data_IF_397081337682
#
_entry.id   IF_397081337682
#
_cell.length_a   1.000
_cell.length_b   1.000
_cell.length_c   1.000
_cell.angle_alpha   90.00
_cell.angle_beta   90.00
_cell.angle_gamma   90.00
#
_symmetry.space_group_name_H-M   'P 1'
#
loop_
_entity.id
_entity.type
_entity.pdbx_description
1 polymer ?
#
# COMPACT_ATOMS: atom_id res chain seq x y z
N UNK A 1 28.07 6.70 4.35
CA UNK A 1 27.34 5.63 3.54
C UNK A 1 26.12 5.65 3.59
N UNK A 2 25.12 5.03 3.41
CA UNK A 2 23.70 4.79 3.26
C UNK A 2 23.54 4.19 4.29
N UNK A 3 22.58 5.42 5.10
CA UNK A 3 22.02 5.48 6.25
C UNK A 3 20.57 4.84 6.58
N UNK A 4 20.62 3.78 7.90
CA UNK A 4 19.44 2.91 8.18
C UNK A 4 18.07 3.87 7.92
N UNK A 5 17.28 3.12 7.86
CA UNK A 5 15.23 3.87 8.49
C UNK A 5 15.59 4.69 9.58
N UNK A 6 16.11 3.79 10.72
CA UNK A 6 16.18 4.82 12.28
C UNK A 6 16.97 5.86 11.99
N UNK A 7 18.42 6.22 11.35
CA UNK A 7 18.80 7.33 11.35
C UNK A 7 18.24 8.33 10.46
N UNK A 8 17.03 7.55 9.80
CA UNK A 8 16.54 8.73 8.56
C UNK A 8 15.45 9.15 9.84
N UNK A 9 14.46 8.57 10.45
CA UNK A 9 13.31 8.50 11.05
C UNK A 9 12.91 10.06 11.57
N UNK A 10 14.29 10.92 12.34
CA UNK A 10 13.61 11.96 12.97
C UNK A 10 13.34 13.09 11.53
N UNK A 11 14.51 12.92 10.59
CA UNK A 11 14.30 14.13 9.56
C UNK A 11 13.23 13.72 9.22
N UNK A 12 12.66 12.61 8.53
CA UNK A 12 11.09 12.09 8.21
C UNK A 12 10.44 12.47 8.72
N UNK A 13 10.46 12.50 9.91
CA UNK A 13 9.16 12.96 11.01
C UNK A 13 9.08 14.95 10.89
N UNK A 14 10.03 15.34 10.76
CA UNK A 14 10.36 16.47 10.82
C UNK A 14 9.63 17.19 9.27
N UNK A 15 10.12 16.54 8.30
CA UNK A 15 9.64 17.19 6.93
C UNK A 15 8.15 17.05 6.93
N UNK A 16 7.53 15.40 7.37
CA UNK A 16 6.21 15.42 7.51
C UNK A 16 5.16 16.41 8.20
N UNK A 17 6.17 16.12 9.35
CA UNK A 17 4.69 17.24 10.63
C UNK A 17 4.68 18.72 9.59
N UNK A 18 6.29 19.06 8.94
CA UNK A 18 6.34 20.38 8.46
C UNK A 18 5.14 20.73 7.41
N UNK A 19 5.59 19.78 6.39
CA UNK A 19 3.83 19.86 5.24
C UNK A 19 2.64 19.79 5.90
N UNK A 20 2.78 18.79 7.05
CA UNK A 20 1.07 18.53 7.43
C UNK A 20 0.55 19.73 8.72
N UNK A 21 1.38 20.80 9.02
CA UNK A 21 1.18 21.67 9.67
C UNK A 21 0.73 22.82 8.59
N UNK A 22 1.26 22.86 7.52
CA UNK A 22 1.46 23.98 6.45
C UNK A 22 -0.26 23.51 5.81
N UNK A 23 -0.54 22.44 5.54
CA UNK A 23 -1.76 21.67 4.86
C UNK A 23 -2.87 21.96 5.71
N UNK A 24 -2.54 21.94 7.00
CA UNK A 24 -3.98 22.01 8.17
C UNK A 24 -4.35 23.41 8.05
N UNK A 25 -3.76 25.03 8.08
CA UNK A 25 -3.99 25.80 7.86
C UNK A 25 -5.26 26.02 6.40
N UNK A 26 -5.05 24.97 5.81
CA UNK A 26 -6.19 25.04 4.71
C UNK A 26 -7.16 23.84 4.18
N UNK A 27 -7.42 23.33 6.03
CA UNK A 27 -8.21 22.37 6.09
C UNK A 27 -7.64 21.37 5.36
N UNK A 28 -6.30 20.42 4.77
CA UNK A 28 -6.58 19.78 4.08
C UNK A 28 -5.50 18.50 5.34
N UNK A 29 -5.78 17.24 5.08
CA UNK A 29 -5.05 16.23 5.87
C UNK A 29 -4.24 15.78 4.87
N UNK A 30 -3.03 15.42 5.07
CA UNK A 30 -1.57 14.19 4.78
C UNK A 30 -1.37 13.14 4.95
N UNK A 31 -0.61 12.61 3.85
CA UNK A 31 -0.54 10.92 4.07
C UNK A 31 0.70 11.05 3.76
N UNK A 32 1.29 9.73 4.23
CA UNK A 32 2.39 8.79 3.53
C UNK A 32 1.92 7.15 2.94
N UNK A 33 2.40 7.08 1.91
CA UNK A 33 2.23 5.93 1.24
C UNK A 33 3.49 4.76 1.60
N UNK A 34 2.94 3.68 1.78
CA UNK A 34 3.63 2.40 1.98
C UNK A 34 4.72 1.58 0.86
N UNK A 35 5.34 2.50 0.47
CA UNK A 35 6.14 2.81 -0.81
C UNK A 35 7.64 2.96 -0.90
N UNK A 36 8.26 2.39 -2.22
CA UNK A 36 9.59 3.08 -2.37
C UNK A 36 10.84 2.14 -1.99
N UNK A 37 10.13 1.02 -0.93
CA UNK A 37 11.48 -0.19 -0.14
C UNK A 37 11.82 0.40 1.16
N UNK A 38 11.88 1.78 1.03
CA UNK A 38 12.44 2.59 2.25
C UNK A 38 11.43 2.66 3.46
N UNK A 39 10.43 3.18 3.03
CA UNK A 39 8.93 3.13 3.84
C UNK A 39 7.89 2.39 3.53
N UNK A 40 8.14 1.22 3.09
CA UNK A 40 7.34 0.47 2.79
C UNK A 40 6.79 -0.73 4.03
N UNK A 41 7.78 -1.29 4.38
CA UNK A 41 7.55 -2.32 5.41
C UNK A 41 6.15 -1.78 6.78
N UNK A 42 5.36 -2.50 7.07
CA UNK A 42 4.44 -1.94 8.12
C UNK A 42 4.77 -1.53 9.21
N UNK A 43 6.36 -1.99 9.98
CA UNK A 43 6.31 -1.37 10.74
C UNK A 43 7.70 -0.20 10.79
N UNK A 44 7.47 0.30 9.63
CA UNK A 44 8.68 1.23 9.42
C UNK A 44 7.53 2.65 9.18
N UNK A 45 6.20 1.66 8.15
CA UNK A 45 5.31 3.44 8.37
C UNK A 45 4.73 3.51 9.42
N UNK A 46 4.39 2.31 10.23
CA UNK A 46 4.06 2.98 11.79
C UNK A 46 5.00 3.78 12.74
N UNK A 47 6.23 3.17 12.54
CA UNK A 47 7.37 4.20 13.12
C UNK A 47 7.20 5.72 13.14
N UNK A 48 6.97 5.92 11.71
CA UNK A 48 6.94 7.10 10.90
C UNK A 48 5.79 7.71 11.42
N UNK A 49 4.55 7.31 11.41
CA UNK A 49 3.34 8.23 11.96
C UNK A 49 3.12 8.34 13.00
N UNK A 50 3.85 7.01 13.83
CA UNK A 50 3.85 7.83 15.57
C UNK A 50 5.09 8.76 15.92
N UNK A 51 6.25 9.04 15.01
CA UNK A 51 7.17 10.04 15.13
C UNK A 51 6.78 11.72 14.75
N UNK A 52 5.98 11.59 13.78
CA UNK A 52 5.31 12.92 13.28
C UNK A 52 4.17 12.92 14.15
N UNK A 53 3.15 11.80 14.69
CA UNK A 53 2.48 12.16 15.78
C UNK A 53 1.64 13.83 15.49
N UNK A 54 0.91 13.79 14.54
CA UNK A 54 -0.09 14.65 14.36
C UNK A 54 -1.45 13.71 13.95
N UNK A 55 -2.64 14.54 14.10
CA UNK A 55 -3.71 14.16 13.62
C UNK A 55 -3.88 14.26 12.25
N UNK A 56 -3.79 15.22 11.40
CA UNK A 56 -4.06 15.34 10.27
C UNK A 56 -2.94 14.79 9.51
N UNK A 57 -2.16 13.61 10.13
CA UNK A 57 -1.02 12.98 9.48
C UNK A 57 -1.52 11.79 9.57
N UNK A 58 -1.76 10.68 8.52
CA UNK A 58 -2.21 9.27 7.96
C UNK A 58 -1.46 8.71 7.33
N UNK A 59 -1.98 7.49 7.02
CA UNK A 59 -1.47 6.78 5.88
C UNK A 59 -2.59 6.58 4.64
N UNK A 60 -1.88 6.89 3.41
CA UNK A 60 -2.41 6.02 2.28
C UNK A 60 -1.63 4.86 1.84
N UNK A 61 -3.10 4.06 1.90
CA UNK A 61 -2.34 2.28 2.73
C UNK A 61 -2.96 1.74 0.94
N UNK A 62 -1.76 1.42 0.47
CA UNK A 62 -1.99 0.28 -0.50
C UNK A 62 -1.65 -1.16 -0.08
N UNK A 63 -2.46 -2.11 -0.16
CA UNK A 63 -3.19 -3.55 -0.29
C UNK A 63 -1.88 -4.33 -0.85
N UNK A 64 -1.22 -3.94 -1.78
CA UNK A 64 -0.62 -4.66 -2.68
C UNK A 64 1.26 -4.23 -2.16
N UNK A 65 1.11 -3.17 -1.91
CA UNK A 65 2.45 -2.58 -2.14
C UNK A 65 3.77 -3.49 -0.99
N UNK A 66 3.16 -4.19 -0.01
CA UNK A 66 3.74 -5.04 1.05
C UNK A 66 4.59 -6.64 0.31
N UNK A 67 4.02 -6.71 -0.71
CA UNK A 67 4.60 -7.72 -1.50
C UNK A 67 5.82 -7.40 -2.12
N UNK A 68 6.16 -6.18 -2.49
CA UNK A 68 7.40 -5.53 -2.59
C UNK A 68 8.31 -5.87 -1.36
N UNK A 69 8.25 -6.18 -0.33
CA UNK A 69 8.96 -6.46 0.65
C UNK A 69 8.79 -7.61 0.97
N UNK A 70 8.40 -8.81 1.00
CA UNK A 70 7.79 -9.83 0.83
C UNK A 70 7.04 -9.81 1.98
N UNK A 71 6.26 -8.56 3.22
CA UNK A 71 5.75 -8.76 3.78
C UNK A 71 4.36 -9.14 3.34
N UNK A 72 3.34 -9.97 4.55
CA UNK A 72 2.02 -10.61 4.65
C UNK A 72 1.35 -9.28 4.45
N UNK A 73 0.59 -9.28 3.16
CA UNK A 73 -0.56 -8.09 3.21
C UNK A 73 -1.70 -7.84 4.40
N UNK A 74 -2.34 -9.16 4.83
CA UNK A 74 -3.06 -9.50 5.83
C UNK A 74 -3.23 -8.93 6.82
N UNK A 75 -1.22 -9.39 7.21
CA UNK A 75 -0.59 -8.50 8.55
C UNK A 75 -0.53 -7.74 8.57
N UNK A 76 0.11 -6.71 7.63
CA UNK A 76 0.56 -5.44 7.61
C UNK A 76 -1.04 -4.77 7.94
N UNK A 77 -2.12 -5.04 6.99
CA UNK A 77 -2.77 -4.17 7.05
C UNK A 77 -3.46 -3.87 8.14
N UNK A 78 -3.80 -5.94 9.03
CA UNK A 78 -4.13 -5.51 10.20
C UNK A 78 -3.35 -4.50 11.12
N UNK A 79 -1.97 -4.21 11.30
CA UNK A 79 -0.94 -3.47 12.21
C UNK A 79 -1.79 -2.03 11.62
N UNK A 80 -2.26 -1.58 10.58
CA UNK A 80 -2.06 0.01 10.01
C UNK A 80 -3.27 0.21 10.36
N UNK A 81 -4.24 -0.34 10.37
CA UNK A 81 -5.97 0.14 10.16
C UNK A 81 -5.72 1.40 11.02
N UNK A 82 -5.63 1.71 12.23
CA UNK A 82 -5.35 2.62 13.10
C UNK A 82 -5.24 3.80 12.05
N UNK A 83 -4.47 4.04 11.54
CA UNK A 83 -3.23 5.48 10.54
C UNK A 83 -4.30 5.32 9.55
N UNK A 84 -5.38 4.44 9.00
CA UNK A 84 -5.31 4.88 7.48
C UNK A 84 -6.61 5.65 7.33
N UNK A 85 -5.95 6.98 5.95
CA UNK A 85 -6.65 8.11 5.93
C UNK A 85 -7.71 7.86 4.25
N UNK A 86 -6.91 6.81 3.60
CA UNK A 86 -6.69 6.41 1.85
C UNK A 86 -6.59 5.02 1.94
N UNK A 87 -7.15 4.46 0.47
CA UNK A 87 -6.70 3.06 0.59
C UNK A 87 -6.70 2.94 -0.92
N UNK A 88 -5.16 2.64 -1.02
CA UNK A 88 -5.05 2.19 -2.74
C UNK A 88 -5.45 0.64 -2.38
N UNK A 89 -6.42 0.24 -3.83
CA UNK A 89 -6.38 -1.35 -4.05
C UNK A 89 -4.95 -1.33 -4.99
N UNK A 90 -4.45 -2.51 -5.06
CA UNK A 90 -3.46 -2.42 -6.15
C UNK A 90 -3.50 -4.52 -6.13
N UNK A 91 -3.05 -4.86 -6.89
CA UNK A 91 -2.59 -6.24 -7.17
C UNK A 91 -1.62 -6.88 -7.78
N UNK A 92 -0.91 -7.95 -7.84
CA UNK A 92 0.32 -8.66 -8.26
C UNK A 92 0.32 -9.97 -8.28
N UNK A 93 0.84 -10.08 -9.44
CA UNK A 93 1.57 -11.71 -9.51
C UNK A 93 2.65 -11.92 -8.88
N UNK A 94 2.64 -13.36 -8.74
CA UNK A 94 4.16 -13.40 -7.50
C UNK A 94 4.41 -14.70 -7.83
N UNK A 95 5.95 -14.59 -8.39
CA UNK A 95 6.76 -15.97 -8.48
C UNK A 95 7.78 -16.09 -8.02
N UNK A 96 7.81 -17.13 -7.76
CA UNK A 96 9.18 -17.89 -6.42
C UNK A 96 10.34 -16.91 -7.23
N UNK A 97 11.79 -15.99 -6.37
CA UNK A 97 12.90 -15.72 -6.63
C UNK A 97 13.56 -17.54 -6.89
N UNK A 98 13.72 -18.27 -6.85
CA UNK A 98 14.22 -19.98 -7.37
C UNK A 98 13.86 -19.94 -8.70
N UNK A 99 12.62 -19.78 -9.40
CA UNK A 99 12.30 -20.03 -10.87
C UNK A 99 12.88 -18.97 -11.91
N UNK A 100 13.41 -19.24 -12.56
CA UNK A 100 13.92 -18.73 -13.83
C UNK A 100 13.50 -17.20 -13.95
N UNK A 101 13.81 -16.17 -14.30
CA UNK A 101 13.80 -15.02 -14.57
C UNK A 101 12.21 -15.40 -16.15
N UNK A 102 11.18 -14.63 -15.40
CA UNK A 102 9.85 -14.54 -16.36
C UNK A 102 9.88 -13.69 -17.55
N UNK A 103 11.33 -12.20 -17.37
CA UNK A 103 11.32 -11.77 -18.17
C UNK A 103 10.92 -10.36 -17.90
N UNK A 104 10.22 -9.52 -19.64
CA UNK A 104 9.84 -8.27 -19.03
C UNK A 104 8.54 -8.05 -18.49
N UNK A 105 9.03 -7.10 -18.12
CA UNK A 105 7.58 -6.42 -17.31
C UNK A 105 7.39 -7.18 -15.49
N UNK A 106 8.18 -7.59 -15.40
CA UNK A 106 8.48 -8.41 -14.38
C UNK A 106 9.73 -7.52 -13.49
N UNK A 107 9.47 -7.18 -12.23
CA UNK A 107 10.52 -6.62 -11.15
C UNK A 107 10.63 -7.85 -10.02
N UNK A 108 11.63 -7.41 -9.27
CA UNK A 108 12.21 -8.41 -7.71
C UNK A 108 11.52 -7.59 -6.36
N UNK A 109 10.88 -8.07 -5.91
CA UNK A 109 10.65 -8.02 -4.43
C UNK A 109 12.02 -8.04 -3.52
N UNK A 110 12.40 -7.04 -2.57
CA UNK A 110 13.50 -6.84 -1.75
C UNK A 110 13.54 -8.22 -1.58
N UNK A 111 13.48 -9.74 -1.25
CA UNK A 111 13.64 -10.96 -1.01
C UNK A 111 14.27 -11.59 -2.18
N UNK A 112 13.93 -10.97 -3.41
CA UNK A 112 14.71 -11.73 -4.64
C UNK A 112 13.20 -12.38 -5.49
N UNK A 113 11.64 -12.57 -4.75
CA UNK A 113 10.70 -12.95 -5.45
C UNK A 113 10.23 -11.91 -7.11
N UNK A 114 9.71 -11.99 -8.05
CA UNK A 114 9.41 -11.84 -8.88
C UNK A 114 7.83 -11.17 -9.06
N UNK A 115 7.79 -10.01 -9.08
CA UNK A 115 6.43 -9.29 -8.87
C UNK A 115 6.15 -8.88 -10.63
N UNK A 116 4.77 -8.84 -10.69
CA UNK A 116 4.41 -8.36 -11.96
C UNK A 116 2.78 -7.97 -11.69
N UNK A 117 2.48 -6.73 -11.99
CA UNK A 117 1.09 -5.75 -11.77
C UNK A 117 0.08 -6.72 -12.27
N UNK A 118 -0.83 -6.90 -11.65
CA UNK A 118 -2.04 -7.70 -12.55
C UNK A 118 -3.50 -6.66 -12.18
N UNK A 119 -4.58 -7.06 -12.49
CA UNK A 119 -5.93 -6.76 -12.95
C UNK A 119 -6.07 -7.11 -11.54
N UNK A 120 -6.96 -6.15 -10.69
CA UNK A 120 -7.29 -6.59 -8.83
C UNK A 120 -8.23 -7.40 -9.54
N UNK A 121 -7.97 -8.74 -8.77
CA UNK A 121 -8.53 -10.21 -8.22
C UNK A 121 -7.96 -11.28 -9.57
N UNK A 122 -7.14 -11.03 -10.12
CA UNK A 122 -6.32 -11.67 -11.49
C UNK A 122 -4.88 -12.20 -10.52
N UNK A 123 -4.19 -11.51 -9.26
CA UNK A 123 -2.99 -11.72 -8.86
C UNK A 123 -3.27 -12.22 -7.50
N UNK A 124 -2.10 -12.41 -6.84
CA UNK A 124 -1.76 -13.15 -5.09
C UNK A 124 -2.19 -11.99 -4.39
N UNK A 125 -2.42 -11.06 -4.71
CA UNK A 125 -3.07 -10.03 -3.28
C UNK A 125 -4.24 -10.53 -2.40
N UNK A 126 -4.39 -10.54 -1.08
CA UNK A 126 -5.63 -11.05 -0.61
C UNK A 126 -6.42 -9.69 -0.13
N UNK A 127 -7.34 -9.53 -1.74
CA UNK A 127 -7.83 -8.49 -1.77
C UNK A 127 -9.42 -8.36 -0.54
N UNK A 128 -9.98 -9.99 -1.25
CA UNK A 128 -10.84 -9.98 -0.18
C UNK A 128 -10.98 -9.62 1.71
N UNK A 129 -9.66 -10.20 1.93
CA UNK A 129 -9.31 -10.47 2.74
C UNK A 129 -9.08 -8.96 3.89
N UNK A 130 -8.56 -8.66 3.28
CA UNK A 130 -7.90 -7.12 3.36
C UNK A 130 -9.12 -6.36 3.34
N UNK A 131 -10.13 -6.28 2.60
CA UNK A 131 -11.38 -5.51 2.60
C UNK A 131 -12.06 -5.91 3.85
N UNK A 132 -12.56 -7.01 4.07
CA UNK A 132 -12.75 -7.67 5.54
C UNK A 132 -12.55 -6.74 6.99
N UNK A 133 -11.09 -6.82 6.88
CA UNK A 133 -10.38 -6.13 8.20
C UNK A 133 -10.69 -4.28 8.01
N UNK A 134 -10.85 -3.67 6.59
CA UNK A 134 -10.80 -2.78 6.25
C UNK A 134 -12.52 -2.25 6.95
N UNK A 135 -13.52 -2.98 6.55
CA UNK A 135 -14.38 -2.90 6.83
C UNK A 135 -14.83 -3.29 8.49
N UNK A 136 -14.35 -4.15 9.30
CA UNK A 136 -14.33 -4.60 10.33
C UNK A 136 -13.96 -3.53 11.39
N UNK A 137 -12.86 -2.58 11.13
CA UNK A 137 -12.43 -1.38 11.82
C UNK A 137 -13.08 -0.09 11.31
N UNK A 138 -14.21 -0.11 10.64
CA UNK A 138 -14.87 0.80 9.95
C UNK A 138 -14.71 1.67 9.57
N UNK A 139 -13.68 1.31 8.28
CA UNK A 139 -13.00 2.54 7.46
C UNK A 139 -14.85 2.62 6.16
N UNK A 140 -14.91 3.82 6.09
CA UNK A 140 -15.87 4.16 5.41
C UNK A 140 -15.76 4.85 3.88
N UNK A 141 -14.16 5.27 4.01
CA UNK A 141 -13.39 6.02 3.00
C UNK A 141 -13.32 5.11 1.24
N UNK A 142 -12.33 5.66 0.45
CA UNK A 142 -12.36 5.87 -1.06
C UNK A 142 -11.68 4.27 -0.96
N UNK A 143 -12.01 3.69 -1.88
CA UNK A 143 -11.45 2.59 -2.42
C UNK A 143 -10.33 2.68 -3.69
N UNK A 144 -9.24 3.61 -4.29
CA UNK A 144 -9.11 3.77 -5.24
C UNK A 144 -8.14 2.58 -5.94
N UNK A 145 -8.44 2.43 -6.89
CA UNK A 145 -7.50 1.72 -7.94
C UNK A 145 -6.37 1.71 -8.40
N UNK A 146 -4.98 1.35 -8.29
CA UNK A 146 -3.78 1.23 -8.79
C UNK A 146 -3.58 0.39 -9.51
N UNK A 147 -3.13 0.19 -10.81
CA UNK A 147 -3.20 -0.70 -11.95
C UNK A 147 -1.84 -0.41 -12.48
N UNK A 148 -0.93 -1.04 -12.24
CA UNK A 148 0.13 -1.03 -13.10
C UNK A 148 0.36 -2.85 -13.98
N UNK A 149 -0.28 -3.42 -14.56
CA UNK A 149 -0.18 -4.44 -15.54
C UNK A 149 0.85 -3.93 -16.27
N UNK A 150 0.67 -4.88 -17.17
CA UNK A 150 1.26 -4.70 -18.81
C UNK A 150 0.11 -5.07 -19.67
N UNK A 151 -0.90 -4.99 -19.44
CA UNK A 151 -2.32 -4.94 -19.82
C UNK A 151 -2.54 -3.44 -20.56
N UNK A 152 -3.36 -3.02 -21.46
CA UNK A 152 -4.17 -1.38 -21.89
C UNK A 152 -4.63 -1.14 -20.63
N UNK A 153 -4.50 -0.05 -20.11
CA UNK A 153 -4.72 0.48 -19.05
C UNK A 153 -6.36 0.65 -18.73
N UNK A 154 -6.47 0.94 -19.65
CA UNK A 154 -8.75 1.26 -19.83
C UNK A 154 -8.55 -0.14 -19.37
N UNK A 155 -8.35 -0.77 -20.63
CA UNK A 155 -9.26 -2.36 -19.69
C UNK A 155 -8.92 -3.02 -18.50
N UNK A 156 -7.67 -2.61 -18.50
CA UNK A 156 -7.21 -3.27 -16.97
C UNK A 156 -7.82 -2.26 -15.68
N UNK A 157 -7.68 -1.40 -15.56
CA UNK A 157 -8.69 -0.61 -14.35
C UNK A 157 -10.22 -0.95 -14.62
N UNK A 158 -10.39 -1.03 -15.83
CA UNK A 158 -12.45 -1.35 -16.11
C UNK A 158 -12.82 -2.25 -15.62
N UNK A 159 -11.74 -3.79 -15.90
CA UNK A 159 -12.10 -5.36 -14.90
C UNK A 159 -12.00 -5.17 -13.47
N UNK A 160 -10.64 -4.48 -13.27
CA UNK A 160 -10.32 -4.25 -12.11
C UNK A 160 -11.79 -3.75 -11.08
N UNK A 161 -12.37 -2.63 -11.64
CA UNK A 161 -13.58 -1.98 -10.90
C UNK A 161 -14.62 -3.08 -10.76
N UNK A 162 -14.63 -4.00 -12.23
CA UNK A 162 -15.96 -4.59 -11.85
C UNK A 162 -16.04 -6.06 -10.72
N UNK A 163 -14.55 -6.16 -10.68
CA UNK A 163 -14.62 -7.16 -9.78
C UNK A 163 -14.20 -6.78 -8.26
N UNK A 164 -13.74 -5.28 -8.22
CA UNK A 164 -13.64 -4.56 -7.02
C UNK A 164 -15.10 -4.56 -6.00
N UNK A 165 -16.08 -4.04 -6.81
CA UNK A 165 -17.41 -3.78 -6.88
C UNK A 165 -18.55 -5.08 -6.30
N UNK A 166 -17.75 -5.95 -7.29
CA UNK A 166 -17.90 -7.41 -6.80
C UNK A 166 -17.63 -8.05 -5.31
N UNK A 167 -16.18 -7.88 -4.95
CA UNK A 167 -15.70 -7.74 -4.03
C UNK A 167 -16.29 -7.13 -2.83
N UNK A 168 -16.25 -5.86 -2.97
CA UNK A 168 -16.75 -4.65 -1.70
C UNK A 168 -18.46 -5.38 -1.62
N UNK A 169 -19.94 -5.67 -2.63
CA UNK A 169 -20.58 -6.23 -2.32
C UNK A 169 -20.56 -7.32 -1.48
N UNK A 170 -19.99 -8.48 -1.36
CA UNK A 170 -19.84 -10.13 -0.90
C UNK A 170 -19.28 -9.58 0.75
N UNK A 171 -18.56 -8.49 0.70
CA UNK A 171 -18.05 -8.18 2.27
C UNK A 171 -19.16 -7.19 2.96
N UNK A 172 -19.94 -6.36 2.09
CA UNK A 172 -20.86 -5.62 3.05
C UNK A 172 -22.11 -6.37 3.45
#
# INVERSE_FOLDING_TARGET
GPRGFDDALSRLAEGCRAVTEFAQEMGIKTTIENHGFFCQDSDRVEKLINAVNHPNFGLLLDIGNFLCVDEDPVKAVGRLLPYVFHVHVKDFHVKSGMLPNPGKGWFKSRGGNYLRGAIIGHGDVPVVQCLNLLKNAGYDGFLSIEFEGIEDPITGIAIGAENLRRYVEDVM
#
